data_IF_299353353715
#
_entry.id   IF_299353353715
#
_cell.length_a   1.000
_cell.length_b   1.000
_cell.length_c   1.000
_cell.angle_alpha   90.00
_cell.angle_beta   90.00
_cell.angle_gamma   90.00
#
_symmetry.space_group_name_H-M   'P 1'
#
loop_
_entity.id
_entity.type
_entity.pdbx_description
1 polymer ?
#
# COMPACT_ATOMS: atom_id res chain seq x y z
N UNK A 1 -46.81 -1.89 -2.43
CA UNK A 1 -45.27 -1.80 -2.17
C UNK A 1 -45.03 -2.33 -0.87
N UNK A 2 -45.03 -3.08 -0.66
CA UNK A 2 -44.73 -3.27 0.90
C UNK A 2 -43.07 -2.16 1.94
N UNK A 3 -43.91 -2.03 2.91
CA UNK A 3 -42.86 -1.25 3.75
C UNK A 3 -41.76 -2.65 4.14
N UNK A 4 -40.47 -2.39 3.89
CA UNK A 4 -39.18 -3.60 4.13
C UNK A 4 -39.30 -3.71 5.45
N UNK A 5 -39.68 -4.63 6.51
CA UNK A 5 -39.53 -4.85 7.52
C UNK A 5 -38.38 -4.97 8.45
N UNK A 6 -38.21 -4.53 9.47
CA UNK A 6 -36.84 -4.24 9.98
C UNK A 6 -36.01 -5.84 9.64
N UNK A 7 -36.80 -6.88 9.94
CA UNK A 7 -36.39 -8.35 9.36
C UNK A 7 -35.53 -8.61 8.38
N UNK A 8 -36.49 -7.81 7.15
CA UNK A 8 -35.91 -8.23 6.08
C UNK A 8 -34.92 -7.03 5.52
N UNK A 9 -34.97 -6.24 6.32
CA UNK A 9 -33.71 -5.12 6.15
C UNK A 9 -32.46 -5.50 6.73
N UNK A 10 -32.45 -6.60 7.76
CA UNK A 10 -31.45 -7.41 8.73
C UNK A 10 -31.14 -8.47 7.82
N UNK A 11 -31.52 -9.57 6.93
CA UNK A 11 -31.40 -10.22 6.14
C UNK A 11 -30.55 -9.61 5.20
N UNK A 12 -31.10 -9.03 4.35
CA UNK A 12 -30.24 -8.00 2.92
C UNK A 12 -29.13 -7.47 3.13
N UNK A 13 -28.44 -7.22 4.98
CA UNK A 13 -27.21 -6.82 5.41
C UNK A 13 -26.72 -7.86 5.49
N UNK A 14 -27.31 -9.15 6.05
CA UNK A 14 -26.31 -10.26 6.39
C UNK A 14 -25.85 -10.60 5.03
N UNK A 15 -27.02 -10.76 3.73
CA UNK A 15 -26.60 -11.29 2.67
C UNK A 15 -25.68 -10.02 2.11
N UNK A 16 -25.39 -9.15 1.98
CA UNK A 16 -24.55 -8.44 1.47
C UNK A 16 -22.84 -8.53 2.06
N UNK A 17 -22.86 -8.78 3.72
CA UNK A 17 -21.63 -9.08 4.19
C UNK A 17 -21.19 -10.71 3.81
N UNK A 18 -22.20 -11.47 3.63
CA UNK A 18 -21.72 -12.75 3.27
C UNK A 18 -21.40 -12.85 2.01
N UNK A 19 -21.88 -12.24 0.82
CA UNK A 19 -21.60 -12.25 -0.13
C UNK A 19 -19.93 -10.97 -0.53
N UNK A 20 -19.81 -10.15 0.72
CA UNK A 20 -18.51 -9.41 0.43
C UNK A 20 -17.34 -10.54 0.77
N UNK A 21 -18.03 -11.47 2.45
CA UNK A 21 -16.61 -12.43 2.69
C UNK A 21 -16.44 -13.39 1.64
N UNK A 22 -17.55 -13.60 0.80
CA UNK A 22 -17.39 -14.45 0.24
C UNK A 22 -15.77 -13.86 -1.17
N UNK A 23 -16.52 -12.95 -1.46
CA UNK A 23 -15.59 -12.17 -2.58
C UNK A 23 -13.97 -12.14 -2.03
N UNK A 24 -13.83 -12.00 -0.54
CA UNK A 24 -12.80 -11.71 0.36
C UNK A 24 -11.93 -13.17 0.28
N UNK A 25 -12.72 -13.89 0.45
CA UNK A 25 -12.14 -15.68 0.25
C UNK A 25 -11.89 -15.63 -1.14
N UNK A 26 -12.24 -15.21 -2.14
CA UNK A 26 -11.34 -15.49 -3.40
C UNK A 26 -10.32 -14.17 -3.74
N UNK A 27 -10.40 -13.50 -3.27
CA UNK A 27 -9.32 -11.95 -3.43
C UNK A 27 -7.82 -12.95 -2.39
N UNK A 28 -7.02 -13.75 -3.25
CA UNK A 28 -5.90 -14.65 -2.83
C UNK A 28 -5.29 -13.98 -2.30
N UNK A 29 -3.49 -14.19 -2.25
CA UNK A 29 -3.06 -13.67 -0.91
C UNK A 29 -1.89 -12.26 -2.13
N UNK A 30 -2.38 -11.88 -3.26
CA UNK A 30 -1.79 -11.36 -4.33
C UNK A 30 -2.03 -9.55 -3.38
N UNK A 31 -2.71 -9.21 -2.79
CA UNK A 31 -2.89 -8.27 -2.17
C UNK A 31 -1.91 -7.65 -0.92
N UNK A 32 -2.09 -8.75 -0.39
CA UNK A 32 -1.32 -8.95 0.90
C UNK A 32 0.63 -8.74 0.56
N UNK A 33 0.69 -9.89 -0.60
CA UNK A 33 2.51 -9.77 -1.07
C UNK A 33 2.59 -8.58 -1.70
N UNK A 34 1.41 -7.86 -3.02
CA UNK A 34 1.91 -6.65 -3.22
C UNK A 34 2.51 -5.52 -1.56
N UNK A 35 1.79 -5.90 -0.64
CA UNK A 35 1.91 -4.50 0.57
C UNK A 35 2.82 -4.67 1.05
N UNK A 36 3.38 -6.34 0.95
CA UNK A 36 4.48 -6.15 1.52
C UNK A 36 5.68 -5.64 1.02
N UNK A 37 5.98 -5.90 -0.22
CA UNK A 37 6.93 -5.83 -1.18
C UNK A 37 7.21 -4.37 -1.50
N UNK A 38 6.08 -3.59 -1.60
CA UNK A 38 5.74 -2.12 -1.73
C UNK A 38 6.22 -1.57 -0.38
N UNK A 39 6.08 -2.09 0.78
CA UNK A 39 6.23 -1.75 2.00
C UNK A 39 7.94 -1.58 2.26
N UNK A 40 8.59 -3.26 1.99
CA UNK A 40 10.26 -3.45 2.04
C UNK A 40 10.67 -2.64 0.70
N UNK A 41 10.21 -2.02 -0.35
CA UNK A 41 11.28 -1.83 -1.43
C UNK A 41 10.60 0.08 -1.26
N UNK A 42 9.93 0.22 -0.17
CA UNK A 42 10.28 1.70 0.19
C UNK A 42 11.20 2.39 1.06
N UNK A 43 11.04 1.19 2.19
CA UNK A 43 12.35 1.43 3.28
C UNK A 43 13.76 1.48 2.31
N UNK A 44 14.07 0.11 1.37
CA UNK A 44 15.44 0.21 0.94
C UNK A 44 15.34 1.66 0.20
N UNK A 45 14.36 1.79 -0.98
CA UNK A 45 14.60 3.20 -1.25
C UNK A 45 14.70 4.44 -0.62
N UNK A 46 14.33 4.23 0.88
CA UNK A 46 14.65 5.83 1.77
C UNK A 46 16.13 5.86 2.68
N UNK A 47 16.15 4.56 3.00
CA UNK A 47 17.73 3.75 4.01
C UNK A 47 18.80 4.22 2.51
N UNK A 48 18.40 4.24 1.22
CA UNK A 48 19.63 4.24 0.03
C UNK A 48 19.89 5.76 -0.45
N UNK A 49 18.90 6.37 0.39
CA UNK A 49 19.16 7.94 -0.07
C UNK A 49 20.49 8.52 1.04
N UNK A 50 20.57 8.42 2.01
CA UNK A 50 21.73 9.07 2.50
C UNK A 50 23.39 8.50 1.75
N UNK A 51 23.51 7.10 1.14
CA UNK A 51 24.21 6.52 1.04
C UNK A 51 24.62 6.73 -1.19
N UNK A 52 23.64 7.44 -1.47
CA UNK A 52 23.94 8.29 -3.16
C UNK A 52 24.67 8.57 -3.62
N UNK A 53 25.32 9.43 -2.09
CA UNK A 53 26.56 10.78 -2.70
C UNK A 53 26.56 11.77 -3.74
N UNK A 54 25.44 11.90 -4.39
CA UNK A 54 25.54 12.90 -5.51
C UNK A 54 23.75 12.55 -6.18
N UNK A 55 23.62 13.81 -6.74
CA UNK A 55 22.36 13.75 -7.74
C UNK A 55 21.63 12.33 -8.86
N UNK A 56 22.93 12.03 -9.16
CA UNK A 56 22.49 11.10 -10.05
C UNK A 56 22.51 9.80 -9.56
N UNK A 57 22.89 9.49 -8.02
CA UNK A 57 22.74 8.69 -7.64
C UNK A 57 20.75 8.41 -6.83
N UNK A 58 20.28 9.66 -6.62
CA UNK A 58 19.17 10.16 -6.17
C UNK A 58 18.32 9.54 -7.02
N UNK A 59 18.46 9.77 -8.53
CA UNK A 59 17.86 9.54 -9.71
C UNK A 59 17.54 8.48 -10.08
N UNK A 60 18.77 7.60 -10.03
CA UNK A 60 18.62 6.22 -10.11
C UNK A 60 17.98 5.22 -9.34
N UNK A 61 18.63 5.87 -7.90
CA UNK A 61 17.46 4.90 -6.80
C UNK A 61 16.31 5.12 -6.96
N UNK A 62 15.67 5.98 -7.20
CA UNK A 62 14.08 6.54 -7.61
C UNK A 62 13.29 6.13 -8.86
N UNK A 63 14.33 5.83 -9.51
CA UNK A 63 14.23 5.45 -11.37
C UNK A 63 13.71 3.68 -10.93
N UNK A 64 14.74 2.95 -10.16
CA UNK A 64 14.48 1.45 -9.80
C UNK A 64 13.26 1.49 -9.01
N UNK A 65 13.24 2.09 -8.03
CA UNK A 65 11.69 2.22 -7.26
C UNK A 65 10.54 2.47 -8.07
N UNK A 66 10.70 3.54 -8.55
CA UNK A 66 9.39 3.39 -10.07
C UNK A 66 8.96 2.37 -10.39
N UNK A 67 9.82 1.89 -10.66
CA UNK A 67 9.97 0.42 -11.72
C UNK A 67 9.33 -0.98 -10.98
N UNK A 68 10.19 -0.62 -9.82
CA UNK A 68 9.59 -2.12 -8.59
C UNK A 68 8.35 -1.80 -8.56
N UNK A 69 7.85 -0.56 -8.17
CA UNK A 69 6.57 0.03 -7.82
C UNK A 69 5.22 -0.61 -9.01
N UNK A 70 5.54 0.17 -10.84
CA UNK A 70 4.82 -0.79 -11.57
C UNK A 70 4.97 -1.91 -11.69
N UNK A 71 6.16 -2.46 -11.60
CA UNK A 71 5.89 -4.06 -11.45
C UNK A 71 5.43 -4.89 -10.77
N UNK A 72 5.60 -4.60 -9.73
CA UNK A 72 4.32 -4.77 -8.54
C UNK A 72 2.77 -4.59 -9.03
N UNK A 73 2.75 -3.55 -9.16
CA UNK A 73 1.50 -2.89 -9.20
C UNK A 73 0.89 -4.12 -10.90
N UNK A 74 1.67 -3.98 -12.27
CA UNK A 74 1.39 -4.96 -12.76
C UNK A 74 0.80 -6.43 -12.36
N UNK A 75 1.64 -7.35 -11.53
CA UNK A 75 1.37 -8.61 -11.28
C UNK A 75 0.46 -8.48 -10.05
N UNK A 76 0.15 -7.85 -9.61
CA UNK A 76 -0.71 -7.50 -9.17
C UNK A 76 -2.45 -7.57 -9.95
N UNK A 77 -2.24 -6.93 -10.74
CA UNK A 77 -3.05 -6.61 -11.84
C UNK A 77 -3.59 -7.91 -12.93
N UNK A 78 -2.02 -8.36 -13.01
CA UNK A 78 -2.06 -9.80 -13.65
C UNK A 78 -2.70 -10.92 -12.99
N UNK A 79 -2.41 -11.14 -11.86
CA UNK A 79 -3.00 -12.16 -10.90
C UNK A 79 -5.19 -12.20 -11.19
N UNK A 80 -5.83 -11.14 -11.35
CA UNK A 80 -6.77 -10.55 -11.53
C UNK A 80 -7.66 -11.48 -12.19
N UNK A 81 -8.16 -12.63 -12.92
CA UNK A 81 -8.68 -13.26 -13.55
C UNK A 81 -10.22 -12.75 -13.33
N UNK A 82 -10.58 -11.78 -14.25
CA UNK A 82 -12.38 -11.51 -14.51
C UNK A 82 -13.10 -11.19 -13.36
N UNK A 83 -12.86 -11.09 -12.21
CA UNK A 83 -13.17 -10.62 -11.17
C UNK A 83 -13.52 -9.41 -10.60
N UNK A 84 -14.32 -8.34 -10.67
CA UNK A 84 -14.49 -7.01 -10.58
C UNK A 84 -14.67 -6.37 -9.00
N UNK A 85 -14.05 -7.80 -8.33
CA UNK A 85 -13.76 -7.56 -6.78
C UNK A 85 -12.77 -6.58 -6.56
N UNK A 86 -13.38 -4.94 -6.29
CA UNK A 86 -13.10 -4.03 -5.93
C UNK A 86 -12.14 -4.41 -4.82
N UNK A 87 -10.87 -3.27 -4.81
CA UNK A 87 -9.82 -3.43 -3.79
C UNK A 87 -10.38 -3.02 -2.01
N UNK A 88 -10.45 -3.86 -1.13
CA UNK A 88 -10.86 -3.70 0.13
C UNK A 88 -10.94 -2.20 0.81
N UNK A 89 -11.73 -1.55 0.93
CA UNK A 89 -11.43 -0.09 1.88
C UNK A 89 -10.49 -0.19 2.75
N UNK A 90 -9.74 -0.79 3.27
CA UNK A 90 -8.40 -1.10 3.62
C UNK A 90 -7.22 -1.39 3.21
N UNK A 91 -7.68 -1.88 2.29
CA UNK A 91 -6.38 -1.67 1.10
C UNK A 91 -6.27 -0.03 0.74
N UNK A 92 -7.46 0.75 0.18
CA UNK A 92 -7.46 1.57 -0.44
C UNK A 92 -7.15 2.62 0.91
N UNK A 93 -7.24 2.31 1.68
CA UNK A 93 -6.77 3.05 3.29
C UNK A 93 -5.22 2.81 3.22
N UNK A 94 -4.47 1.77 3.66
CA UNK A 94 -3.33 1.53 3.36
C UNK A 94 -2.53 2.38 2.16
N UNK A 95 -3.09 2.18 1.07
CA UNK A 95 -2.58 3.14 0.14
C UNK A 95 -2.21 4.33 0.04
N UNK A 96 -3.49 5.36 0.48
CA UNK A 96 -3.15 6.21 0.72
C UNK A 96 -2.62 7.19 1.51
N UNK A 97 -2.38 6.29 3.03
CA UNK A 97 -1.40 6.72 4.19
C UNK A 97 0.08 6.26 3.52
N UNK A 98 0.23 5.06 2.97
CA UNK A 98 1.16 4.88 2.19
C UNK A 98 2.18 6.24 1.06
N UNK A 99 1.07 6.51 0.53
CA UNK A 99 1.36 7.94 -0.28
C UNK A 99 1.64 8.97 0.28
N UNK A 100 0.95 9.26 1.44
CA UNK A 100 0.68 10.71 2.09
C UNK A 100 1.86 11.00 2.95
N UNK A 101 2.10 9.78 3.48
CA UNK A 101 3.70 9.34 3.86
C UNK A 101 5.16 9.58 2.99
N UNK A 102 4.88 9.17 2.17
CA UNK A 102 6.17 9.09 1.17
C UNK A 102 5.75 10.49 0.11
N UNK A 103 4.99 10.72 0.19
CA UNK A 103 5.24 12.47 -0.66
C UNK A 103 5.37 13.23 -0.07
N UNK A 104 4.74 13.79 1.25
CA UNK A 104 5.56 14.41 2.58
C UNK A 104 7.02 14.20 2.88
N UNK A 105 7.13 13.02 2.99
CA UNK A 105 8.71 12.17 3.87
C UNK A 105 9.54 12.96 2.64
N UNK A 106 9.30 12.55 1.44
CA UNK A 106 10.40 12.88 -0.22
C UNK A 106 10.27 14.45 0.23
N UNK A 107 9.23 15.08 0.24
CA UNK A 107 8.92 16.42 -0.41
C UNK A 107 10.06 17.11 0.54
N UNK A 108 10.11 16.51 2.35
CA UNK A 108 10.85 17.58 3.40
C UNK A 108 11.88 17.06 3.84
N UNK A 109 12.46 15.77 3.06
CA UNK A 109 14.12 15.67 2.82
C UNK A 109 14.83 15.87 1.88
N UNK A 110 14.14 16.02 0.63
CA UNK A 110 14.73 17.04 -0.45
C UNK A 110 14.92 18.82 -0.62
N UNK A 111 13.54 18.58 0.01
CA UNK A 111 13.49 20.97 0.09
C UNK A 111 14.47 21.32 1.32
N UNK A 112 14.50 20.61 2.69
CA UNK A 112 15.01 21.10 3.89
C UNK A 112 16.49 20.78 3.70
N UNK A 113 17.15 22.25 3.72
CA UNK A 113 18.63 22.13 3.76
C UNK A 113 19.21 21.05 4.81
N UNK A 114 20.14 20.29 4.57
CA UNK A 114 20.94 19.28 5.95
C UNK A 114 20.25 18.21 5.51
N UNK A 115 19.02 17.85 5.70
CA UNK A 115 18.08 16.48 5.53
C UNK A 115 18.81 15.69 4.26
N UNK A 116 18.76 15.85 3.01
CA UNK A 116 19.16 15.27 2.09
C UNK A 116 20.48 13.99 2.54
N UNK A 117 21.19 14.10 3.61
CA UNK A 117 22.27 13.23 3.84
C UNK A 117 22.28 12.58 5.22
N UNK A 118 20.60 13.21 6.27
CA UNK A 118 20.76 12.86 7.11
C UNK A 118 20.03 11.59 7.70
N UNK A 119 20.84 10.33 7.71
CA UNK A 119 20.33 9.15 8.81
C UNK A 119 19.32 9.35 9.82
N UNK A 120 19.45 10.47 10.45
CA UNK A 120 17.98 10.75 11.65
C UNK A 120 17.30 10.84 11.20
N UNK A 121 16.84 11.47 9.59
CA UNK A 121 15.79 11.30 8.96
C UNK A 121 15.07 10.46 8.07
N UNK A 122 16.23 10.26 7.35
CA UNK A 122 15.40 8.99 5.98
C UNK A 122 15.05 7.87 7.39
N UNK A 123 16.19 6.81 8.14
CA UNK A 123 15.68 5.96 8.67
C UNK A 123 14.45 5.63 9.47
N UNK A 124 14.20 6.94 10.48
CA UNK A 124 13.10 7.09 10.80
C UNK A 124 11.31 6.98 9.88
N UNK A 125 11.89 7.61 8.95
CA UNK A 125 10.71 7.72 7.48
C UNK A 125 10.84 6.33 6.97
N UNK A 126 11.58 5.59 6.51
CA UNK A 126 11.83 4.52 5.90
C UNK A 126 10.80 3.48 6.84
N UNK A 127 10.72 3.50 7.82
CA UNK A 127 10.03 2.52 8.72
C UNK A 127 8.74 3.54 8.79
N UNK A 128 8.37 4.68 9.02
CA UNK A 128 6.66 5.09 8.70
C UNK A 128 6.63 5.26 7.09
N UNK A 129 6.87 4.92 6.35
CA UNK A 129 6.44 4.72 4.76
C UNK A 129 6.12 3.32 4.97
N UNK A 130 6.88 2.28 5.45
CA UNK A 130 6.60 1.00 5.87
C UNK A 130 5.54 0.24 5.87
N UNK A 131 5.15 1.07 7.47
CA UNK A 131 4.34 0.74 8.47
C UNK A 131 2.83 0.49 7.94
N UNK A 132 2.36 1.14 7.15
CA UNK A 132 0.98 1.37 6.64
C UNK A 132 1.08 0.26 5.69
N UNK A 133 1.44 -0.44 4.86
CA UNK A 133 1.56 -1.69 3.70
C UNK A 133 1.88 -2.71 5.06
N UNK A 134 2.51 -2.90 5.71
CA UNK A 134 2.71 -4.19 6.34
C UNK A 134 1.59 -4.23 7.69
N UNK A 135 1.04 -3.16 7.68
CA UNK A 135 -0.22 -3.59 8.93
C UNK A 135 -1.58 -4.05 8.00
N UNK A 136 -1.72 -2.60 6.59
CA UNK A 136 -2.57 -3.52 5.67
C UNK A 136 -2.31 -5.21 5.35
N UNK A 137 -1.07 -5.16 4.85
CA UNK A 137 -0.92 -6.95 4.48
C UNK A 137 -1.47 -7.60 6.04
N UNK A 138 -0.82 -7.41 6.78
CA UNK A 138 -0.98 -8.21 8.36
C UNK A 138 -3.11 -8.35 8.28
N UNK A 139 -3.49 -7.02 8.02
CA UNK A 139 -5.21 -7.22 7.89
C UNK A 139 -5.78 -7.67 6.15
N UNK A 140 -5.06 -7.79 5.35
CA UNK A 140 -5.71 -8.29 4.63
C UNK A 140 -5.34 -10.06 4.34
N UNK A 141 -4.53 -10.66 5.65
CA UNK A 141 -4.33 -12.36 5.67
C UNK A 141 -5.61 -12.60 6.04
N UNK A 142 -6.29 -14.13 5.56
CA UNK A 142 -7.20 -14.63 5.85
C UNK A 142 -7.03 -14.95 7.31
N UNK A 143 -7.90 -14.68 8.09
CA UNK A 143 -8.21 -15.24 9.09
C UNK A 143 -9.20 -16.80 9.53
#
# INVERSE_FOLDING_TARGET
MTVPTPESAAALLAEVDAARTRVRQGAGPAASAFLVTLGTASAGFFLAQPLAGSERGVGAAATVFVLAVLGAAAALLGGRGTTRAGFSPRFGLAMGLWGAVLAVGLAVGLTVPGLAYDWSWWAPLAVAVAAPCLVGAWRERPR
#
